data_IF_962235901968
#
_entry.id   IF_962235901968
#
_cell.length_a   1.000
_cell.length_b   1.000
_cell.length_c   1.000
_cell.angle_alpha   90.00
_cell.angle_beta   90.00
_cell.angle_gamma   90.00
#
_symmetry.space_group_name_H-M   'P 1'
#
loop_
_entity.id
_entity.type
_entity.pdbx_description
1 polymer ?
#
# COMPACT_ATOMS: atom_id res chain seq x y z
N UNK A 1 19.67 -26.36 21.20
CA UNK A 1 20.23 -24.92 20.37
C UNK A 1 20.35 -23.55 20.92
N UNK A 2 21.44 -23.03 20.94
CA UNK A 2 21.58 -21.49 21.42
C UNK A 2 21.27 -21.16 19.87
N UNK A 3 20.11 -20.45 19.94
CA UNK A 3 20.14 -19.36 18.11
C UNK A 3 21.17 -18.46 18.61
N UNK A 4 21.19 -17.73 17.47
CA UNK A 4 22.24 -16.01 17.69
C UNK A 4 21.50 -15.41 16.41
N UNK A 5 20.89 -14.35 16.26
CA UNK A 5 20.62 -13.49 15.26
C UNK A 5 21.60 -12.61 14.85
N UNK A 6 22.09 -12.31 14.06
CA UNK A 6 22.79 -11.21 13.33
C UNK A 6 22.65 -10.28 12.29
N UNK A 7 22.94 -9.56 11.86
CA UNK A 7 22.71 -8.65 10.97
C UNK A 7 24.79 -8.22 10.73
N UNK A 8 24.73 -8.58 9.79
CA UNK A 8 26.32 -8.49 9.76
C UNK A 8 26.89 -7.87 8.33
N UNK A 9 27.50 -6.92 8.06
CA UNK A 9 28.04 -6.80 6.96
C UNK A 9 29.42 -7.42 6.31
N UNK A 10 29.54 -7.84 5.18
CA UNK A 10 30.51 -9.40 5.01
C UNK A 10 31.95 -9.20 5.58
N UNK A 11 32.19 -8.00 6.32
CA UNK A 11 33.82 -8.37 6.97
C UNK A 11 33.71 -9.26 7.95
N UNK A 12 32.04 -8.18 9.14
CA UNK A 12 32.52 -8.61 10.70
C UNK A 12 31.64 -10.15 10.93
N UNK A 13 30.56 -10.35 9.81
CA UNK A 13 30.34 -11.68 9.48
C UNK A 13 30.91 -13.23 9.83
N UNK A 14 32.62 -12.55 8.89
CA UNK A 14 33.28 -14.21 9.16
C UNK A 14 34.36 -14.02 10.79
N UNK A 15 34.15 -13.32 10.93
CA UNK A 15 34.86 -12.89 12.26
C UNK A 15 33.69 -13.42 13.24
N UNK A 16 32.75 -13.16 13.40
CA UNK A 16 31.56 -13.77 13.95
C UNK A 16 31.29 -15.35 14.17
N UNK A 17 31.24 -15.79 12.97
CA UNK A 17 31.33 -17.51 12.69
C UNK A 17 32.42 -17.85 13.15
N UNK A 18 33.83 -17.33 13.19
CA UNK A 18 35.04 -18.15 13.58
C UNK A 18 34.98 -18.29 14.69
N UNK A 19 34.82 -17.17 15.24
CA UNK A 19 34.64 -17.34 16.87
C UNK A 19 33.68 -18.16 17.41
N UNK A 20 32.39 -18.43 17.41
CA UNK A 20 31.20 -18.49 17.12
C UNK A 20 30.86 -20.24 17.15
N UNK A 21 31.79 -20.85 15.73
CA UNK A 21 31.63 -21.73 15.36
C UNK A 21 30.08 -22.72 15.36
N UNK A 22 29.22 -22.03 14.63
CA UNK A 22 27.94 -22.54 14.50
C UNK A 22 27.86 -24.20 14.07
N UNK A 23 27.21 -24.68 14.68
CA UNK A 23 26.69 -26.69 14.01
C UNK A 23 25.32 -26.25 12.26
N UNK A 24 24.93 -25.42 12.64
CA UNK A 24 24.18 -25.50 11.32
C UNK A 24 23.79 -23.60 11.05
N UNK A 25 23.77 -23.38 9.98
CA UNK A 25 23.47 -22.16 9.71
C UNK A 25 22.23 -21.93 8.73
N UNK A 26 21.26 -20.71 9.35
CA UNK A 26 19.97 -20.59 8.53
C UNK A 26 20.41 -18.97 8.34
N UNK A 27 20.14 -18.34 6.70
CA UNK A 27 20.58 -17.14 6.36
C UNK A 27 19.39 -16.84 4.90
N UNK A 28 19.81 -15.31 4.89
CA UNK A 28 19.00 -14.92 3.97
C UNK A 28 20.73 -14.09 3.31
N UNK A 29 21.10 -14.87 2.10
CA UNK A 29 22.09 -14.16 1.28
C UNK A 29 21.93 -14.62 -0.17
N UNK A 30 22.53 -13.44 -1.03
CA UNK A 30 22.68 -13.37 -2.08
C UNK A 30 23.93 -13.95 -3.02
N UNK A 31 23.69 -14.46 -3.67
CA UNK A 31 24.87 -15.47 -4.54
C UNK A 31 26.19 -15.32 -4.47
N UNK A 32 26.58 -14.01 -4.34
CA UNK A 32 27.90 -13.68 -4.14
C UNK A 32 28.92 -14.07 -2.93
N UNK A 33 27.34 -13.83 -2.13
CA UNK A 33 28.43 -13.78 -0.81
C UNK A 33 28.52 -15.08 -0.27
N UNK A 34 27.36 -16.05 -0.73
CA UNK A 34 27.26 -17.55 -0.50
C UNK A 34 28.09 -17.92 -0.83
N UNK A 35 28.77 -18.33 -1.99
CA UNK A 35 30.44 -19.09 -2.40
C UNK A 35 30.80 -18.51 -1.52
N UNK A 36 31.50 -16.92 -0.89
CA UNK A 36 32.35 -16.65 0.10
C UNK A 36 32.29 -17.27 1.33
N UNK A 37 31.08 -17.36 1.94
CA UNK A 37 30.31 -17.98 3.17
C UNK A 37 31.40 -19.59 3.65
N UNK A 38 30.46 -20.17 1.82
CA UNK A 38 30.65 -21.71 2.01
C UNK A 38 32.30 -22.06 1.95
N UNK A 39 33.42 -21.42 1.39
CA UNK A 39 34.64 -21.43 1.38
C UNK A 39 35.11 -20.93 2.23
N UNK A 40 34.63 -21.10 3.96
CA UNK A 40 35.32 -20.38 4.92
C UNK A 40 34.73 -21.02 5.84
N UNK A 41 33.87 -21.71 5.53
CA UNK A 41 33.08 -22.55 6.89
C UNK A 41 33.38 -24.07 6.46
N UNK A 42 33.54 -24.52 7.55
CA UNK A 42 33.79 -26.45 7.47
C UNK A 42 32.75 -26.95 6.60
N UNK A 43 33.23 -27.80 5.91
CA UNK A 43 32.37 -28.67 4.27
C UNK A 43 31.02 -29.63 5.21
N UNK A 44 31.09 -29.83 6.11
CA UNK A 44 30.38 -30.18 7.21
C UNK A 44 29.16 -29.62 7.60
N UNK A 45 29.36 -28.28 8.10
CA UNK A 45 28.02 -27.32 8.36
C UNK A 45 27.21 -27.35 7.24
N UNK A 46 25.99 -27.99 7.53
CA UNK A 46 24.89 -27.49 6.83
C UNK A 46 24.56 -25.66 6.67
N UNK A 47 24.31 -25.77 5.68
CA UNK A 47 23.93 -24.22 4.99
C UNK A 47 22.26 -24.54 4.85
N UNK A 48 20.91 -23.61 5.51
CA UNK A 48 19.95 -23.59 4.64
C UNK A 48 19.77 -21.74 4.57
N UNK A 49 19.45 -21.81 3.02
CA UNK A 49 19.74 -20.63 2.58
C UNK A 49 17.69 -20.18 2.07
N UNK A 50 17.40 -18.93 2.80
CA UNK A 50 16.25 -18.55 2.57
C UNK A 50 16.18 -17.73 1.44
N UNK A 51 17.10 -17.38 0.11
CA UNK A 51 17.51 -16.61 -0.96
C UNK A 51 18.30 -17.37 -1.86
N UNK A 52 17.64 -17.38 -3.09
CA UNK A 52 18.10 -17.73 -4.20
C UNK A 52 19.47 -17.79 -4.51
N UNK A 53 20.91 -19.18 -4.61
CA UNK A 53 22.18 -19.52 -4.70
C UNK A 53 22.22 -20.31 -5.21
N UNK A 54 23.48 -20.23 -6.15
CA UNK A 54 23.42 -21.43 -6.62
C UNK A 54 24.06 -22.80 -5.70
N UNK A 55 23.65 -23.93 -6.26
CA UNK A 55 23.51 -24.90 -5.71
C UNK A 55 25.12 -25.69 -5.44
N UNK A 56 25.32 -25.24 -4.25
CA UNK A 56 26.86 -25.70 -3.06
C UNK A 56 26.88 -26.35 -2.44
N UNK A 57 27.54 -27.49 -1.99
CA UNK A 57 28.14 -28.55 -1.16
C UNK A 57 27.24 -28.55 -0.08
N UNK A 58 26.52 -29.52 0.34
CA UNK A 58 25.84 -29.32 1.95
C UNK A 58 25.06 -27.91 2.23
N UNK A 59 24.61 -27.35 1.33
CA UNK A 59 23.80 -26.24 1.51
C UNK A 59 21.49 -26.73 0.58
N UNK A 60 20.97 -26.78 1.38
CA UNK A 60 20.02 -26.23 0.93
C UNK A 60 19.37 -24.95 0.74
N UNK A 61 17.91 -25.02 0.12
CA UNK A 61 17.49 -23.62 -0.26
C UNK A 61 15.79 -23.70 -0.21
N UNK A 62 15.35 -22.53 0.61
CA UNK A 62 14.09 -22.76 0.69
C UNK A 62 13.53 -21.25 0.37
N UNK A 63 12.39 -21.22 -0.93
CA UNK A 63 12.30 -20.38 -1.09
C UNK A 63 10.95 -19.81 -1.85
N UNK A 64 10.25 -18.98 -1.44
CA UNK A 64 9.09 -18.78 -2.01
C UNK A 64 8.46 -18.75 -3.64
N UNK A 65 7.21 -19.16 -3.98
CA UNK A 65 6.96 -19.55 -5.46
C UNK A 65 7.28 -18.12 -6.33
N UNK A 66 8.22 -17.98 -7.03
CA UNK A 66 8.05 -16.76 -7.82
C UNK A 66 6.89 -17.14 -9.12
N UNK A 67 6.54 -18.26 -9.09
CA UNK A 67 5.23 -18.51 -10.09
C UNK A 67 4.25 -17.69 -9.70
N UNK A 68 3.78 -18.28 -8.67
CA UNK A 68 2.86 -17.82 -7.90
C UNK A 68 2.64 -16.30 -8.07
N UNK A 69 3.62 -15.59 -7.72
CA UNK A 69 4.05 -14.31 -7.72
C UNK A 69 3.80 -13.56 -8.73
N UNK A 70 3.82 -14.45 -9.77
CA UNK A 70 3.60 -13.62 -11.03
C UNK A 70 2.19 -13.56 -11.16
N UNK A 71 1.82 -14.96 -11.27
CA UNK A 71 0.24 -15.11 -11.27
C UNK A 71 -0.56 -14.42 -10.30
N UNK A 72 -0.70 -14.36 -9.34
CA UNK A 72 -0.95 -12.94 -8.17
C UNK A 72 -0.96 -11.69 -9.18
N UNK A 73 0.12 -11.30 -9.38
CA UNK A 73 -0.02 -9.43 -9.66
C UNK A 73 -0.44 -9.79 -11.59
N UNK A 74 -0.28 -11.03 -12.55
CA UNK A 74 -0.94 -10.74 -13.26
C UNK A 74 -2.67 -11.25 -13.83
N UNK A 75 -3.04 -11.60 -12.21
CA UNK A 75 -4.78 -11.74 -12.13
C UNK A 75 -5.36 -10.31 -11.59
N UNK A 76 -4.28 -9.76 -10.82
CA UNK A 76 -4.87 -8.02 -10.75
C UNK A 76 -4.60 -7.47 -11.98
N UNK A 77 -3.67 -7.67 -12.25
CA UNK A 77 -4.30 -6.61 -13.91
C UNK A 77 -5.00 -6.69 -14.95
N UNK A 78 -5.37 -7.97 -14.71
CA UNK A 78 -6.18 -8.54 -15.36
C UNK A 78 -7.52 -7.92 -15.31
N UNK A 79 -7.48 -7.89 -13.66
CA UNK A 79 -8.78 -7.48 -13.39
C UNK A 79 -9.14 -6.22 -13.95
N UNK A 80 -7.69 -5.54 -13.74
CA UNK A 80 -7.62 -3.63 -13.29
C UNK A 80 -7.57 -3.50 -15.08
N UNK A 81 -8.17 -3.90 -16.21
CA UNK A 81 -7.46 -4.02 -17.81
C UNK A 81 -6.65 -3.04 -18.40
N UNK A 82 -5.72 -3.45 -17.73
CA UNK A 82 -4.32 -2.93 -18.17
C UNK A 82 -3.72 -3.37 -19.67
N UNK A 83 -3.78 -2.48 -20.55
CA UNK A 83 -2.70 -2.72 -21.77
C UNK A 83 -1.28 -3.11 -21.58
N UNK A 84 -1.00 -3.28 -21.04
CA UNK A 84 0.86 -3.87 -21.22
C UNK A 84 1.11 -4.16 -19.29
N UNK A 85 1.83 -5.21 -18.93
CA UNK A 85 2.45 -6.17 -17.83
C UNK A 85 4.16 -5.46 -17.55
N UNK A 86 5.01 -4.88 -17.25
CA UNK A 86 6.17 -4.64 -17.25
C UNK A 86 6.48 -4.96 -15.52
N UNK A 87 7.70 -5.49 -15.40
CA UNK A 87 8.82 -5.52 -14.61
C UNK A 87 9.23 -4.82 -14.73
N UNK A 88 9.78 -3.77 -13.00
CA UNK A 88 10.40 -3.11 -12.54
C UNK A 88 11.35 -3.77 -11.43
N UNK A 89 12.70 -3.21 -11.99
CA UNK A 89 14.14 -3.91 -11.16
C UNK A 89 14.80 -2.54 -10.80
N UNK A 90 15.27 -2.49 -9.45
CA UNK A 90 16.83 -1.48 -8.66
C UNK A 90 17.81 -2.93 -9.71
N UNK A 91 19.25 -2.47 -9.66
CA UNK A 91 20.72 -2.65 -9.94
C UNK A 91 21.17 -2.47 -11.16
N UNK A 92 21.86 -3.66 -11.68
CA UNK A 92 22.82 -3.66 -13.06
C UNK A 92 22.40 -4.07 -14.08
N UNK A 93 22.87 -4.30 -15.39
CA UNK A 93 22.36 -4.20 -16.78
C UNK A 93 21.54 -5.71 -16.93
N UNK A 94 20.74 -5.54 -17.43
CA UNK A 94 19.46 -6.68 -18.04
C UNK A 94 19.44 -7.63 -17.62
N UNK A 95 20.94 -8.59 -18.00
CA UNK A 95 21.11 -10.33 -18.47
C UNK A 95 21.53 -10.96 -16.98
N UNK A 96 21.89 -10.11 -15.90
CA UNK A 96 22.31 -10.53 -14.95
C UNK A 96 21.06 -11.16 -13.51
N UNK A 97 19.99 -10.61 -13.62
CA UNK A 97 19.50 -10.79 -12.21
C UNK A 97 18.19 -11.96 -12.15
N UNK A 98 18.10 -12.90 -11.15
CA UNK A 98 17.51 -13.82 -11.10
C UNK A 98 16.23 -13.49 -10.76
N UNK A 99 15.66 -12.38 -10.47
CA UNK A 99 13.87 -12.03 -10.60
C UNK A 99 13.60 -11.89 -12.17
N UNK A 100 14.86 -11.12 -12.95
CA UNK A 100 14.23 -11.06 -14.57
C UNK A 100 14.25 -12.37 -15.10
N UNK A 101 15.03 -13.05 -14.82
CA UNK A 101 15.40 -14.76 -15.44
C UNK A 101 13.89 -15.12 -15.21
N UNK A 102 13.74 -14.84 -14.16
CA UNK A 102 12.51 -16.08 -13.36
C UNK A 102 11.19 -15.92 -14.02
N UNK A 103 11.04 -13.97 -14.36
CA UNK A 103 9.70 -14.03 -15.01
C UNK A 103 9.85 -14.02 -16.56
N UNK A 104 11.01 -14.02 -16.91
CA UNK A 104 11.39 -14.26 -18.84
C UNK A 104 10.81 -16.25 -18.81
N UNK A 105 11.23 -16.76 -17.40
CA UNK A 105 11.06 -17.83 -18.07
C UNK A 105 9.14 -18.06 -17.82
N UNK A 106 8.81 -17.39 -16.77
CA UNK A 106 7.18 -17.63 -16.38
C UNK A 106 6.27 -16.67 -17.65
N UNK A 107 7.15 -16.07 -18.64
CA UNK A 107 5.98 -15.42 -19.70
C UNK A 107 6.50 -16.24 -20.72
N UNK A 108 7.75 -17.38 -20.97
CA UNK A 108 7.32 -18.26 -21.97
C UNK A 108 6.81 -19.06 -22.51
N UNK A 109 6.54 -19.37 -20.30
CA UNK A 109 5.45 -20.72 -20.12
C UNK A 109 4.18 -20.23 -20.21
N UNK A 110 3.90 -19.01 -20.24
CA UNK A 110 2.41 -18.62 -19.67
C UNK A 110 1.83 -17.81 -21.15
N UNK A 111 2.77 -18.03 -22.54
CA UNK A 111 2.44 -16.95 -23.24
C UNK A 111 2.08 -15.33 -23.40
N UNK A 112 2.51 -14.93 -22.20
CA UNK A 112 2.62 -13.56 -21.86
C UNK A 112 4.09 -12.84 -22.60
N UNK A 113 3.84 -11.51 -22.84
CA UNK A 113 4.79 -10.95 -23.51
C UNK A 113 5.72 -10.30 -22.60
N UNK A 114 7.05 -10.76 -22.48
CA UNK A 114 8.39 -9.94 -21.71
C UNK A 114 8.34 -8.55 -21.79
N UNK A 115 7.92 -8.09 -20.47
CA UNK A 115 8.52 -6.43 -20.58
C UNK A 115 9.25 -6.29 -19.34
N UNK A 116 10.54 -5.89 -18.91
CA UNK A 116 11.33 -5.54 -18.06
C UNK A 116 12.26 -4.11 -17.91
N UNK A 117 12.24 -3.61 -17.43
CA UNK A 117 12.88 -2.54 -17.31
C UNK A 117 12.97 -2.55 -16.38
N UNK A 118 14.95 -1.87 -16.23
CA UNK A 118 16.23 -1.64 -14.95
C UNK A 118 16.22 -0.02 -14.61
N UNK A 119 16.47 0.21 -13.22
CA UNK A 119 17.21 1.14 -13.14
C UNK A 119 18.09 1.30 -11.81
N UNK A 120 19.29 2.03 -11.96
CA UNK A 120 20.12 1.94 -10.71
C UNK A 120 19.50 2.23 -9.64
N UNK A 121 19.98 2.26 -8.41
CA UNK A 121 19.29 2.04 -7.12
C UNK A 121 19.66 3.22 -6.10
N UNK A 122 18.35 4.42 -6.70
CA UNK A 122 19.02 5.93 -6.11
C UNK A 122 19.43 5.68 -4.84
N UNK A 123 20.38 6.75 -4.16
CA UNK A 123 21.22 6.84 -3.06
C UNK A 123 20.33 7.27 -2.11
N UNK A 124 19.04 7.83 -2.41
CA UNK A 124 17.98 8.88 -1.88
C UNK A 124 16.97 7.68 -1.19
N UNK A 125 17.12 6.29 -1.79
CA UNK A 125 16.67 5.24 -0.94
C UNK A 125 17.31 4.52 0.07
N UNK A 126 18.51 4.95 0.52
CA UNK A 126 19.48 4.52 1.36
C UNK A 126 19.29 5.73 2.52
N UNK A 127 18.88 7.07 1.63
CA UNK A 127 19.26 8.00 3.16
C UNK A 127 17.36 8.57 3.05
N UNK A 128 16.93 8.39 3.87
CA UNK A 128 15.27 8.67 4.09
C UNK A 128 15.38 10.76 4.16
N UNK A 129 16.39 11.34 4.67
CA UNK A 129 16.16 12.62 5.00
C UNK A 129 16.55 13.77 3.45
N UNK A 130 16.74 12.51 2.15
CA UNK A 130 17.05 13.31 1.01
C UNK A 130 15.48 13.60 0.45
N UNK A 131 15.34 14.54 -0.26
CA UNK A 131 14.27 14.49 -0.97
C UNK A 131 14.28 13.62 -2.91
N UNK A 132 13.50 13.06 -3.00
CA UNK A 132 13.47 11.44 -4.18
C UNK A 132 13.88 12.59 -5.11
N UNK A 133 15.11 12.45 -5.94
CA UNK A 133 15.49 13.18 -7.43
C UNK A 133 14.89 11.89 -8.35
N UNK A 134 13.95 11.97 -9.46
CA UNK A 134 13.34 11.07 -10.42
C UNK A 134 14.37 11.15 -11.51
N UNK A 135 14.61 9.91 -11.78
CA UNK A 135 15.57 9.31 -12.61
C UNK A 135 15.07 9.63 -13.91
N UNK A 136 15.78 10.30 -14.69
CA UNK A 136 15.25 10.92 -16.22
C UNK A 136 14.79 9.57 -17.14
N UNK A 137 15.36 8.39 -17.14
CA UNK A 137 15.47 7.57 -17.78
C UNK A 137 14.23 6.53 -17.61
N UNK A 138 13.60 6.56 -16.17
CA UNK A 138 12.56 6.43 -15.47
C UNK A 138 11.62 7.28 -15.97
N UNK A 139 11.61 8.12 -15.82
CA UNK A 139 10.30 9.62 -16.24
C UNK A 139 10.28 9.67 -17.24
N UNK A 140 11.19 9.30 -18.79
CA UNK A 140 11.21 9.50 -20.20
C UNK A 140 10.00 8.00 -20.28
N UNK A 141 10.41 6.53 -19.92
CA UNK A 141 10.34 4.98 -19.89
C UNK A 141 8.62 5.31 -19.14
N UNK A 142 8.52 5.77 -18.25
CA UNK A 142 6.97 5.66 -18.20
C UNK A 142 6.04 6.73 -18.72
N UNK A 143 6.89 7.57 -19.17
CA UNK A 143 5.49 8.76 -20.05
C UNK A 143 5.55 8.02 -21.76
N UNK A 144 6.36 7.01 -21.90
CA UNK A 144 6.08 6.71 -23.48
C UNK A 144 5.39 4.91 -23.19
N UNK A 145 5.22 5.04 -22.16
CA UNK A 145 4.28 3.91 -21.63
C UNK A 145 3.04 3.96 -22.64
N UNK A 146 2.42 2.89 -23.10
CA UNK A 146 0.54 2.91 -23.32
C UNK A 146 0.19 2.95 -22.11
N UNK A 147 -1.05 4.08 -21.81
CA UNK A 147 -1.70 3.87 -20.24
C UNK A 147 -3.30 3.06 -20.47
N UNK A 148 -3.62 2.32 -19.78
CA UNK A 148 -3.79 2.08 -18.60
C UNK A 148 -2.01 1.03 -18.25
N UNK A 149 -1.40 1.09 -17.68
CA UNK A 149 -0.18 0.00 -18.02
C UNK A 149 0.27 -0.47 -16.12
N UNK A 150 0.51 -1.95 -16.08
CA UNK A 150 0.70 -2.37 -15.06
C UNK A 150 1.88 -2.97 -14.81
N UNK A 151 2.98 -2.00 -13.27
CA UNK A 151 3.74 -2.21 -13.30
C UNK A 151 4.22 -3.47 -12.29
N UNK A 152 4.91 -4.33 -11.72
CA UNK A 152 5.11 -5.19 -10.72
C UNK A 152 6.71 -4.71 -10.14
N UNK A 153 7.21 -4.41 -9.24
CA UNK A 153 8.39 -4.27 -8.69
C UNK A 153 8.95 -5.27 -8.24
N UNK A 154 10.38 -5.92 -8.12
CA UNK A 154 10.59 -6.73 -7.36
C UNK A 154 10.86 -7.05 -5.97
N UNK A 155 11.02 -5.83 -5.05
CA UNK A 155 10.79 -5.38 -3.99
C UNK A 155 10.45 -4.58 -3.85
N UNK A 156 9.53 -4.20 -2.12
CA UNK A 156 8.58 -3.08 -1.71
C UNK A 156 9.34 -1.52 -1.97
N UNK A 157 10.64 -1.31 -2.24
CA UNK A 157 11.03 0.25 -2.21
C UNK A 157 11.19 0.60 -3.30
N UNK A 158 11.85 -0.27 -4.35
CA UNK A 158 10.98 -0.39 -5.75
C UNK A 158 10.03 0.06 -6.16
N UNK A 159 8.62 -0.37 -6.23
CA UNK A 159 6.78 0.15 -6.13
C UNK A 159 6.81 1.73 -5.43
N UNK A 160 7.58 1.64 -4.33
CA UNK A 160 7.36 3.26 -3.47
C UNK A 160 7.77 4.05 -4.15
N UNK A 161 9.30 3.97 -4.43
CA UNK A 161 9.77 4.63 -5.26
C UNK A 161 9.00 4.92 -6.89
N UNK A 162 8.66 4.04 -7.85
CA UNK A 162 7.61 4.39 -8.60
C UNK A 162 6.67 5.15 -8.55
N UNK A 163 5.75 4.51 -7.34
CA UNK A 163 4.46 5.56 -7.09
C UNK A 163 4.95 6.59 -6.29
N UNK A 164 6.14 7.25 -6.07
CA UNK A 164 6.28 8.81 -5.38
C UNK A 164 6.92 9.21 -6.89
N UNK A 165 7.68 8.73 -7.76
CA UNK A 165 7.96 9.17 -9.42
C UNK A 165 6.95 9.39 -10.33
N UNK A 166 5.58 8.85 -10.41
CA UNK A 166 4.19 9.27 -10.59
C UNK A 166 3.66 10.39 -10.27
N UNK A 167 4.04 10.33 -8.84
CA UNK A 167 3.55 11.69 -8.07
C UNK A 167 4.08 13.47 -8.79
N UNK A 168 5.27 13.04 -8.70
CA UNK A 168 6.55 14.06 -8.95
C UNK A 168 6.23 14.31 -10.81
N UNK A 169 5.51 13.40 -11.53
CA UNK A 169 5.72 13.54 -13.09
C UNK A 169 4.28 13.38 -13.35
N UNK A 170 3.17 13.95 -12.40
CA UNK A 170 2.16 13.86 -12.37
C UNK A 170 1.07 12.82 -13.41
N UNK A 171 1.82 11.20 -12.93
CA UNK A 171 1.20 10.29 -13.41
C UNK A 171 0.03 9.91 -12.05
N UNK A 172 -1.49 9.40 -12.76
CA UNK A 172 -1.83 8.83 -11.44
C UNK A 172 -2.00 7.36 -11.36
N UNK A 173 -1.85 7.52 -10.08
CA UNK A 173 -1.72 5.51 -9.97
C UNK A 173 -3.72 5.47 -8.61
N UNK A 174 -4.05 4.66 -9.73
CA UNK A 174 -3.99 3.57 -10.12
C UNK A 174 -4.21 3.84 -11.83
N UNK A 175 -4.97 5.02 -12.04
CA UNK A 175 -5.50 5.27 -13.20
C UNK A 175 -4.64 4.77 -14.50
N UNK A 176 -3.34 5.74 -14.87
CA UNK A 176 -2.85 5.74 -15.38
C UNK A 176 -1.52 4.41 -15.34
N UNK A 177 -1.19 4.36 -13.97
CA UNK A 177 0.04 3.30 -13.87
C UNK A 177 -0.10 2.43 -12.72
N UNK A 178 -1.01 1.06 -12.69
CA UNK A 178 -1.23 0.26 -11.03
C UNK A 178 -0.02 0.01 -11.00
N UNK A 179 0.44 -0.35 -9.66
CA UNK A 179 1.43 -0.63 -8.98
C UNK A 179 1.66 -1.54 -8.36
N UNK A 180 2.25 -2.93 -8.39
CA UNK A 180 2.32 -3.98 -7.17
C UNK A 180 3.87 -4.27 -6.95
N UNK A 181 4.22 -3.75 -5.60
CA UNK A 181 5.56 -4.29 -4.82
C UNK A 181 5.52 -5.94 -4.51
N UNK A 182 6.55 -6.01 -3.51
CA UNK A 182 6.61 -7.06 -2.59
C UNK A 182 6.95 -7.00 -1.27
N UNK A 183 6.31 -8.44 -0.66
CA UNK A 183 6.71 -8.41 0.99
C UNK A 183 5.69 -7.76 1.58
N UNK A 184 5.01 -6.60 1.69
CA UNK A 184 3.94 -5.84 1.97
C UNK A 184 4.37 -4.86 3.43
N UNK A 185 5.91 -4.77 3.50
CA UNK A 185 6.87 -3.98 4.27
C UNK A 185 5.76 -2.61 4.83
N UNK A 186 5.56 -1.87 5.92
CA UNK A 186 5.06 -0.62 6.74
C UNK A 186 5.51 0.47 5.46
N UNK A 187 6.86 0.36 4.79
CA UNK A 187 6.77 1.47 3.80
C UNK A 187 6.14 1.35 3.23
N UNK A 188 5.47 0.29 2.29
CA UNK A 188 4.25 0.66 1.03
C UNK A 188 3.75 1.48 1.58
N UNK A 189 3.04 1.54 2.86
CA UNK A 189 2.06 2.76 3.66
C UNK A 189 2.33 4.10 4.00
N UNK A 190 3.44 4.18 3.38
CA UNK A 190 3.91 5.78 3.39
C UNK A 190 4.07 6.27 2.55
N UNK A 191 3.68 5.68 1.32
CA UNK A 191 3.52 6.74 -0.06
C UNK A 191 1.96 6.71 -0.27
N UNK A 192 2.58 7.92 -1.27
CA UNK A 192 0.54 8.33 -2.03
C UNK A 192 0.54 8.17 -3.17
N UNK A 193 0.04 7.43 -3.85
CA UNK A 193 -0.50 6.09 -3.13
C UNK A 193 0.08 5.01 -2.43
N UNK A 194 -0.78 4.24 -1.40
CA UNK A 194 -0.03 2.90 -0.97
C UNK A 194 0.30 2.14 -1.65
N UNK A 195 1.29 1.25 -1.89
CA UNK A 195 1.98 0.29 -2.34
C UNK A 195 0.89 -1.42 -2.45
N UNK A 196 0.45 -1.78 -3.43
CA UNK A 196 -0.26 -3.37 -3.53
C UNK A 196 1.21 -4.26 -3.09
N UNK A 197 0.54 -5.10 -2.41
CA UNK A 197 1.79 -5.97 -2.37
C UNK A 197 1.41 -7.61 -2.40
N UNK A 198 2.55 -8.13 -3.29
CA UNK A 198 2.59 -9.78 -2.87
C UNK A 198 3.18 -9.97 -1.42
N UNK A 199 2.24 -10.72 -1.04
CA UNK A 199 2.95 -11.27 0.34
C UNK A 199 3.18 -12.68 0.59
N UNK A 200 4.77 -12.35 0.78
CA UNK A 200 5.35 -13.82 0.73
C UNK A 200 5.37 -14.78 2.18
N UNK A 201 5.13 -15.79 2.23
CA UNK A 201 4.73 -16.85 3.11
C UNK A 201 6.30 -16.46 3.86
N UNK A 202 6.68 -15.82 4.54
CA UNK A 202 8.05 -15.58 5.38
C UNK A 202 8.37 -16.24 6.18
N UNK A 203 7.08 -16.45 7.73
CA UNK A 203 6.80 -17.58 8.54
C UNK A 203 7.17 -19.17 8.36
N UNK A 204 6.37 -19.49 7.63
CA UNK A 204 6.43 -20.49 6.72
C UNK A 204 7.46 -21.01 6.04
N UNK A 205 8.24 -20.17 5.25
CA UNK A 205 9.67 -19.97 4.90
C UNK A 205 10.79 -19.93 5.76
N UNK A 206 10.80 -19.73 7.17
CA UNK A 206 11.83 -19.48 7.95
C UNK A 206 11.49 -20.82 9.02
N UNK A 207 9.98 -21.37 9.09
CA UNK A 207 9.69 -22.50 9.52
C UNK A 207 10.15 -23.83 8.91
N UNK A 208 10.07 -23.70 7.84
CA UNK A 208 10.62 -24.86 6.71
C UNK A 208 12.31 -24.83 6.60
N UNK A 209 12.67 -23.92 6.87
CA UNK A 209 14.13 -23.75 6.61
C UNK A 209 14.91 -24.07 7.99
N UNK A 210 14.33 -24.48 8.91
CA UNK A 210 14.36 -24.72 10.49
C UNK A 210 13.96 -25.94 10.33
N UNK A 211 13.18 -26.46 9.75
CA UNK A 211 13.17 -27.98 9.83
C UNK A 211 14.19 -28.75 8.86
N UNK A 212 14.22 -27.96 7.97
CA UNK A 212 15.37 -28.78 6.83
C UNK A 212 16.72 -28.64 7.82
N UNK A 213 17.52 -27.42 8.75
CA UNK A 213 18.45 -27.34 9.42
C UNK A 213 18.36 -28.45 10.34
N UNK A 214 17.56 -28.91 11.14
CA UNK A 214 17.36 -29.99 11.78
C UNK A 214 17.62 -31.40 11.21
N UNK A 215 17.03 -31.70 9.88
CA UNK A 215 16.81 -32.79 9.16
C UNK A 215 18.70 -33.03 8.93
N UNK A 216 19.00 -32.27 8.60
CA UNK A 216 20.79 -32.19 8.31
C UNK A 216 21.75 -31.84 9.27
N UNK A 217 21.05 -31.80 10.20
CA UNK A 217 22.08 -32.09 11.09
C UNK A 217 21.91 -33.52 11.92
N UNK A 218 20.67 -34.04 11.71
CA UNK A 218 20.49 -35.29 12.36
C UNK A 218 20.93 -36.41 11.04
N UNK A 219 20.71 -36.08 9.90
CA UNK A 219 21.35 -37.01 9.18
C UNK A 219 22.39 -36.98 8.46
N UNK A 220 23.11 -36.06 8.61
CA UNK A 220 24.05 -35.61 7.41
C UNK A 220 23.84 -34.82 5.89
N UNK A 221 22.67 -34.74 5.73
CA UNK A 221 21.72 -34.72 4.28
C UNK A 221 21.07 -33.49 4.58
N UNK A 222 20.72 -32.47 2.97
CA UNK A 222 19.11 -32.64 2.84
C UNK A 222 19.21 -32.37 1.35
N UNK A 223 17.87 -31.53 1.33
CA UNK A 223 17.16 -31.52 -0.48
C UNK A 223 18.17 -30.94 -0.96
N UNK A 224 18.46 -31.34 -2.34
CA UNK A 224 19.64 -31.44 -3.16
C UNK A 224 18.59 -29.68 -4.12
N UNK A 225 17.63 -29.97 -4.16
CA UNK A 225 16.58 -29.12 -5.26
C UNK A 225 16.07 -28.10 -4.11
N UNK A 226 15.87 -26.91 -4.64
CA UNK A 226 15.22 -25.63 -4.04
C UNK A 226 13.70 -26.24 -3.14
N UNK A 227 13.21 -26.20 -2.03
CA UNK A 227 12.15 -26.46 -1.58
C UNK A 227 11.22 -25.23 -2.21
N UNK A 228 9.81 -25.14 -2.60
CA UNK A 228 9.10 -24.06 -2.76
C UNK A 228 8.11 -24.33 -1.85
N UNK A 229 8.03 -22.64 -1.20
CA UNK A 229 6.87 -22.28 -0.57
C UNK A 229 5.85 -22.03 -1.35
N UNK A 230 4.49 -22.38 -1.25
CA UNK A 230 3.17 -21.60 -1.78
C UNK A 230 2.85 -21.15 -0.95
N UNK A 231 1.06 -20.52 -0.96
CA UNK A 231 0.36 -19.69 -0.21
C UNK A 231 1.18 -18.16 -0.41
N UNK A 232 1.30 -17.40 -1.42
CA UNK A 232 1.40 -16.16 -1.02
C UNK A 232 -0.18 -15.47 -1.88
N UNK A 233 -0.01 -14.22 -1.28
CA UNK A 233 -1.58 -13.42 -0.65
C UNK A 233 -1.11 -12.43 -1.09
N UNK A 234 -2.39 -11.37 -1.95
CA UNK A 234 -2.03 -10.25 -2.54
C UNK A 234 -2.69 -9.40 -1.50
N UNK A 235 -2.08 -8.16 -0.75
CA UNK A 235 -2.59 -7.44 -0.26
C UNK A 235 -2.29 -6.07 -0.64
N UNK A 236 -4.22 -5.63 -1.50
CA UNK A 236 -3.91 -4.78 -2.12
C UNK A 236 -4.28 -3.12 -1.54
N UNK A 237 -3.88 -2.44 -2.23
CA UNK A 237 -3.98 -0.69 -1.89
C UNK A 237 -4.19 -0.02 -2.48
N UNK A 238 -4.44 1.28 -2.32
CA UNK A 238 -4.82 2.10 -3.50
C UNK A 238 -3.80 2.23 -4.78
N UNK A 239 -2.96 1.89 -4.94
CA UNK A 239 -1.62 1.94 -6.22
C UNK A 239 -2.16 0.60 -7.06
N UNK A 240 -3.56 -0.08 -7.16
CA UNK A 240 -3.80 -1.01 -7.88
C UNK A 240 -5.41 -1.08 -7.82
N UNK A 241 -6.23 0.35 -7.06
CA UNK A 241 -7.58 0.72 -6.43
C UNK A 241 -7.59 -0.70 -5.58
N UNK A 242 -7.43 -1.22 -4.87
CA UNK A 242 -6.84 -2.45 -4.15
C UNK A 242 -7.15 -1.60 -2.34
N UNK A 243 -7.17 -0.19 -2.57
CA UNK A 243 -7.68 0.34 -1.33
C UNK A 243 -9.51 0.51 -1.27
N UNK A 244 -9.76 -0.56 -0.49
CA UNK A 244 -11.15 -0.54 -0.22
C UNK A 244 -11.63 0.81 -0.40
N UNK A 245 -12.52 0.75 -1.69
CA UNK A 245 -14.09 1.89 -1.43
C UNK A 245 -14.58 1.27 -0.13
N UNK A 246 -13.77 1.87 0.69
CA UNK A 246 -14.82 2.57 1.77
C UNK A 246 -14.58 4.00 1.15
N UNK A 247 -15.62 3.82 -0.17
CA UNK A 247 -15.50 5.16 -0.67
C UNK A 247 -16.63 5.61 1.20
N UNK A 248 -16.61 6.88 1.47
CA UNK A 248 -17.12 7.42 2.02
C UNK A 248 -18.42 7.32 1.22
N UNK A 249 -19.49 6.40 2.21
CA UNK A 249 -20.87 6.42 1.49
C UNK A 249 -21.49 8.32 1.46
N UNK A 250 -21.32 8.85 0.53
CA UNK A 250 -21.31 10.20 0.39
C UNK A 250 -23.26 10.12 0.60
N UNK A 251 -23.88 9.26 -0.24
CA UNK A 251 -25.39 9.52 -0.11
C UNK A 251 -25.91 8.96 1.31
N UNK A 252 -25.30 8.07 1.55
CA UNK A 252 -25.77 7.54 3.22
C UNK A 252 -25.19 8.59 4.15
N UNK A 253 -24.08 9.54 4.07
CA UNK A 253 -24.12 10.63 5.08
C UNK A 253 -24.92 11.59 4.79
N UNK A 254 -25.38 12.20 3.32
CA UNK A 254 -26.51 13.12 2.93
C UNK A 254 -27.91 12.76 3.37
N UNK A 255 -27.96 11.48 3.21
CA UNK A 255 -29.29 10.81 3.72
C UNK A 255 -29.35 11.14 5.47
N UNK A 256 -28.29 10.76 5.89
CA UNK A 256 -28.36 11.25 7.65
C UNK A 256 -28.27 12.58 7.66
N UNK A 257 -27.60 13.40 6.79
CA UNK A 257 -27.53 14.52 7.42
C UNK A 257 -28.91 14.97 7.30
N UNK A 258 -29.74 14.92 5.64
CA UNK A 258 -31.14 15.06 5.78
C UNK A 258 -31.91 14.74 6.98
N UNK A 259 -31.67 13.71 7.47
CA UNK A 259 -32.48 12.52 8.49
C UNK A 259 -32.60 14.07 10.23
N UNK A 260 -31.47 13.87 10.22
CA UNK A 260 -30.70 13.83 11.81
C UNK A 260 -30.50 15.64 12.01
N UNK A 261 -29.82 16.33 10.60
CA UNK A 261 -29.28 17.97 11.10
C UNK A 261 -29.57 18.37 11.86
N UNK A 262 -31.15 18.19 12.40
CA UNK A 262 -31.79 19.74 12.94
C UNK A 262 -31.74 19.00 14.46
N UNK A 263 -31.60 17.66 15.04
CA UNK A 263 -31.04 17.11 16.51
C UNK A 263 -29.91 17.54 17.04
N UNK A 264 -29.02 18.77 15.93
CA UNK A 264 -27.91 18.86 16.99
C UNK A 264 -26.56 17.97 16.78
N UNK A 265 -27.04 17.50 15.34
CA UNK A 265 -25.62 16.03 14.72
C UNK A 265 -24.71 17.20 14.75
N UNK A 266 -23.23 16.78 14.41
CA UNK A 266 -21.87 17.62 14.11
C UNK A 266 -21.24 16.30 13.11
N UNK A 267 -20.24 16.52 12.35
CA UNK A 267 -19.39 16.11 11.48
C UNK A 267 -19.02 14.94 12.19
N UNK A 268 -18.48 15.15 13.59
CA UNK A 268 -17.94 13.38 13.66
C UNK A 268 -19.09 12.29 14.03
N UNK A 269 -20.12 12.83 14.43
CA UNK A 269 -21.39 12.04 14.64
C UNK A 269 -21.81 11.61 13.47
N UNK A 270 -21.43 12.19 12.28
CA UNK A 270 -22.06 11.81 10.68
C UNK A 270 -20.79 10.63 10.36
N UNK A 271 -19.66 10.96 10.75
CA UNK A 271 -18.24 9.84 10.47
C UNK A 271 -18.75 8.57 11.05
N UNK A 272 -19.17 8.93 12.56
CA UNK A 272 -19.37 7.78 13.50
C UNK A 272 -20.10 6.81 12.98
N UNK A 273 -21.42 7.20 12.55
CA UNK A 273 -22.42 6.69 12.23
C UNK A 273 -22.77 6.31 10.87
N UNK A 274 -22.25 6.93 9.71
CA UNK A 274 -22.14 6.33 8.14
C UNK A 274 -21.20 5.67 7.64
N UNK A 275 -19.94 6.00 8.55
CA UNK A 275 -18.07 5.82 7.61
C UNK A 275 -17.37 4.65 8.91
N UNK A 276 -16.62 4.23 8.02
CA UNK A 276 -15.34 3.36 8.18
C UNK A 276 -14.07 3.78 7.74
N UNK A 277 -14.20 5.26 8.05
CA UNK A 277 -12.71 6.27 7.11
C UNK A 277 -12.47 7.17 8.64
N UNK A 278 -11.61 7.80 8.20
CA UNK A 278 -10.80 8.73 9.22
C UNK A 278 -11.74 9.99 9.11
N UNK A 279 -11.73 11.33 9.61
CA UNK A 279 -12.17 12.56 9.47
C UNK A 279 -11.69 13.01 8.70
N UNK A 280 -10.58 13.24 8.56
CA UNK A 280 -9.98 13.94 7.07
C UNK A 280 -10.05 13.15 6.20
N UNK A 281 -10.36 12.19 5.63
CA UNK A 281 -10.26 10.87 4.15
C UNK A 281 -11.97 11.78 4.01
N UNK A 282 -12.98 11.34 5.01
CA UNK A 282 -14.59 11.68 5.03
C UNK A 282 -14.51 13.42 4.46
N UNK A 283 -13.80 14.26 5.26
CA UNK A 283 -13.72 16.03 4.47
C UNK A 283 -13.15 16.00 3.18
N UNK A 284 -11.91 15.38 3.04
CA UNK A 284 -11.73 15.54 1.66
C UNK A 284 -12.27 14.82 0.57
N UNK A 285 -12.94 13.85 0.62
CA UNK A 285 -13.88 13.04 0.14
C UNK A 285 -15.26 13.56 -0.23
N UNK A 286 -15.87 14.00 0.41
CA UNK A 286 -16.79 14.84 0.63
C UNK A 286 -17.28 16.14 -0.10
N UNK A 287 -16.10 16.83 0.23
CA UNK A 287 -15.82 18.23 -0.56
C UNK A 287 -15.77 17.76 -2.02
N UNK A 288 -15.07 16.50 -3.02
CA UNK A 288 -14.77 16.11 -3.60
C UNK A 288 -15.86 16.02 -4.79
N UNK A 289 -16.98 15.77 -3.78
CA UNK A 289 -18.37 14.10 -4.55
C UNK A 289 -19.25 15.74 -4.39
N UNK A 290 -19.90 15.95 -3.06
CA UNK A 290 -20.73 16.97 -2.85
C UNK A 290 -20.61 18.29 -3.43
N UNK A 291 -19.23 19.10 -3.63
CA UNK A 291 -19.11 19.86 -3.85
C UNK A 291 -19.34 21.15 -2.71
N UNK A 292 -19.27 21.06 -1.56
CA UNK A 292 -19.31 21.52 -0.18
C UNK A 292 -18.62 20.62 1.14
N UNK A 293 -18.38 21.46 1.93
CA UNK A 293 -17.89 20.63 3.06
C UNK A 293 -19.09 20.18 4.04
N UNK A 294 -18.78 18.84 4.42
CA UNK A 294 -20.00 18.42 5.54
C UNK A 294 -20.70 18.94 6.44
N UNK A 295 -19.68 20.04 7.22
CA UNK A 295 -20.40 21.43 7.96
C UNK A 295 -21.01 22.16 7.32
N UNK A 296 -20.64 22.37 6.30
CA UNK A 296 -21.75 23.53 5.28
C UNK A 296 -22.70 22.37 5.20
N UNK A 297 -23.06 21.39 4.69
CA UNK A 297 -24.40 20.43 4.36
C UNK A 297 -25.16 20.48 5.73
N UNK A 298 -24.80 20.12 6.85
CA UNK A 298 -25.39 20.19 7.73
C UNK A 298 -25.85 21.63 8.48
N UNK A 299 -25.07 22.74 8.02
CA UNK A 299 -25.94 23.73 8.56
C UNK A 299 -26.78 24.16 7.08
N UNK A 300 -27.32 24.03 5.84
CA UNK A 300 -28.12 24.10 5.20
C UNK A 300 -28.79 23.67 5.28
N UNK A 301 -28.70 22.19 5.36
CA UNK A 301 -29.92 21.32 6.19
C UNK A 301 -30.77 22.03 6.97
N UNK A 302 -30.20 22.53 7.87
CA UNK A 302 -30.84 23.57 9.15
C UNK A 302 -31.01 24.72 8.50
N UNK A 303 -30.95 25.50 7.47
CA UNK A 303 -31.56 26.60 7.54
C UNK A 303 -32.58 26.68 6.49
N UNK A 304 -32.79 25.65 5.67
CA UNK A 304 -33.70 25.05 4.52
C UNK A 304 -35.02 24.86 5.82
N UNK A 305 -34.98 24.16 6.84
CA UNK A 305 -35.76 23.90 7.89
C UNK A 305 -36.45 25.14 8.52
N UNK A 306 -35.62 26.16 8.71
CA UNK A 306 -35.75 27.26 9.31
C UNK A 306 -36.53 28.09 8.64
N UNK A 307 -36.20 28.27 7.10
CA UNK A 307 -36.83 29.06 6.39
C UNK A 307 -38.08 28.23 6.02
N UNK A 308 -38.42 26.77 5.81
CA UNK A 308 -39.92 26.67 5.76
C UNK A 308 -40.50 26.77 7.26
N UNK A 309 -40.11 26.47 8.57
CA UNK A 309 -40.91 26.61 9.94
C UNK A 309 -41.38 28.70 9.84
N UNK A 310 -40.27 29.50 9.55
CA UNK A 310 -40.73 30.63 9.41
C UNK A 310 -41.79 31.24 8.45
N UNK A 311 -41.74 30.30 7.58
CA UNK A 311 -42.57 30.96 6.38
C UNK A 311 -44.09 29.88 6.29
N UNK A 312 -44.43 28.95 7.20
CA UNK A 312 -45.50 28.17 6.92
C UNK A 312 -46.02 27.58 8.47
N UNK A 313 -45.38 28.51 9.64
CA UNK A 313 -45.68 28.46 10.75
C UNK A 313 -45.75 29.86 11.71
N UNK A 314 -46.35 30.14 12.55
CA UNK A 314 -46.34 31.37 13.70
C UNK A 314 -45.44 30.90 15.11
N UNK A 315 -45.06 29.75 14.96
CA UNK A 315 -44.18 29.83 15.95
C UNK A 315 -42.71 30.66 16.00
N UNK A 316 -42.36 30.92 17.38
CA UNK A 316 -41.69 32.18 17.47
C UNK A 316 -40.43 31.83 17.06
N UNK A 317 -39.32 32.44 16.71
CA UNK A 317 -37.83 31.99 15.98
C UNK A 317 -37.25 31.54 17.26
N UNK A 318 -37.36 32.28 18.71
CA UNK A 318 -36.56 31.16 19.58
C UNK A 318 -36.92 29.56 19.92
N UNK A 319 -38.27 29.27 19.47
CA UNK A 319 -38.28 27.79 19.41
C UNK A 319 -37.95 27.54 18.37
N UNK A 320 -38.57 28.48 17.04
CA UNK A 320 -37.53 27.32 16.09
C UNK A 320 -35.96 27.26 15.81
N UNK A 321 -35.50 27.74 16.35
CA UNK A 321 -34.27 27.84 16.89
C UNK A 321 -33.96 26.02 17.54
N UNK A 322 -34.04 25.89 18.52
CA UNK A 322 -33.78 24.46 18.95
C UNK A 322 -34.54 23.63 18.42
N UNK A 323 -35.89 23.52 17.39
CA UNK A 323 -36.05 22.62 16.18
C UNK A 323 -35.27 22.51 15.12
N UNK A 324 -34.38 23.26 14.86
CA UNK A 324 -33.07 23.23 13.56
C UNK A 324 -32.05 22.78 14.26
N UNK A 325 -31.96 22.14 16.17
CA UNK A 325 -30.65 21.62 16.01
C UNK A 325 -29.87 22.73 16.76
N UNK A 326 -30.09 23.95 17.56
CA UNK A 326 -29.23 25.20 17.71
C UNK A 326 -29.93 25.13 19.21
N UNK A 327 -28.12 24.72 20.20
CA UNK A 327 -28.50 25.21 21.20
C UNK A 327 -29.11 26.99 21.89
N UNK A 328 -28.43 27.72 21.22
CA UNK A 328 -28.22 29.53 21.55
C UNK A 328 -29.04 30.19 20.94
N UNK A 329 -29.92 30.73 20.79
CA UNK A 329 -30.65 31.87 19.91
C UNK A 329 -29.50 32.74 19.28
N UNK A 330 -28.83 33.41 19.93
CA UNK A 330 -27.18 34.44 19.38
C UNK A 330 -27.32 33.39 18.44
N UNK A 331 -26.30 32.10 18.31
CA UNK A 331 -25.72 31.20 17.31
C UNK A 331 -26.77 31.49 15.92
N UNK A 332 -27.94 30.63 16.29
CA UNK A 332 -28.15 30.47 14.90
C UNK A 332 -28.93 31.98 14.67
N UNK A 333 -29.05 33.01 15.01
CA UNK A 333 -29.46 34.26 14.89
C UNK A 333 -28.40 34.99 14.04
N UNK A 334 -27.17 34.81 14.04
CA UNK A 334 -25.70 35.00 13.24
C UNK A 334 -25.95 34.45 12.43
N UNK A 335 -25.96 32.90 12.33
CA UNK A 335 -25.75 31.99 11.26
C UNK A 335 -27.25 32.03 9.93
N UNK A 336 -28.30 31.97 10.16
CA UNK A 336 -29.56 32.60 9.85
C UNK A 336 -29.59 34.35 9.11
N UNK A 337 -28.81 34.85 9.66
CA UNK A 337 -28.49 36.05 9.11
C UNK A 337 -27.30 36.24 8.08
N UNK A 338 -26.58 35.49 8.20
CA UNK A 338 -25.15 34.95 7.58
C UNK A 338 -25.68 34.35 5.99
N UNK A 339 -26.67 33.43 6.00
CA UNK A 339 -27.34 32.94 5.53
C UNK A 339 -28.50 33.81 4.16
N UNK A 340 -29.06 34.45 4.69
CA UNK A 340 -30.11 34.84 4.33
C UNK A 340 -30.32 36.68 4.14
N UNK A 341 -29.36 36.96 4.76
CA UNK A 341 -29.19 38.30 5.17
C UNK A 341 -29.75 39.53 5.94
N UNK A 342 -30.82 38.60 6.00
CA UNK A 342 -32.43 39.50 7.07
C UNK A 342 -32.40 38.43 8.22
N UNK A 343 -32.79 39.50 9.42
CA UNK A 343 -33.24 38.20 10.75
C UNK A 343 -34.48 37.56 10.66
N UNK A 344 -34.28 36.40 11.25
CA UNK A 344 -35.65 35.38 11.12
C UNK A 344 -36.78 35.97 11.45
N UNK A 345 -37.06 37.11 11.97
CA UNK A 345 -38.45 38.20 12.00
C UNK A 345 -38.42 38.88 10.91
N UNK A 346 -37.50 39.42 10.49
CA UNK A 346 -37.95 40.45 9.18
C UNK A 346 -37.84 38.93 7.89
N UNK A 347 -37.63 38.12 7.44
CA UNK A 347 -37.52 37.16 7.14
C UNK A 347 -39.06 36.59 6.98
N UNK A 348 -39.58 36.08 8.10
CA UNK A 348 -41.04 35.88 8.27
C UNK A 348 -42.19 36.95 8.19
N UNK A 349 -41.82 38.06 7.97
CA UNK A 349 -42.44 39.23 7.55
C UNK A 349 -42.46 39.72 6.06
N UNK A 350 -41.43 39.40 5.81
CA UNK A 350 -41.11 39.14 3.37
C UNK A 350 -42.02 38.15 2.96
N UNK A 351 -42.08 36.90 3.79
CA UNK A 351 -42.80 35.37 3.11
C UNK A 351 -43.76 35.20 3.76
N UNK A 352 -44.31 36.12 4.58
CA UNK A 352 -46.01 36.07 4.81
C UNK A 352 -46.50 37.33 4.79
#
# INVERSE_FOLDING_TARGET
MIARDFFLDGSELFRTLSDWQPNVIVCFIVDDLVINLRDQIPPEVPIVSTARVQQLSNTAVVLASAIEFYCQAHRLFDQLQVNEVWQFVFGGEPTGQSSQRQYREYAARHNVVYHSQWAPEPQTLVDLHKSVEVDPDVEFWLNQLPKPVGIFSQNTLAGCYLARTCELIGLKVPVDVAIIGSDGFQVATSTHPPVTSVLVPAPEIGLRAVDIAIEMLETGSGPCEPVIIEGLTILERASTGGGCRVDCDIDAALQFIGQHACEGVKVNDVVEQTQGVSRMTFHKRFLEVAGITPGAAIRERRMREARWLLSQTDVAPGTICGLCGYREYPHFYKVFRASEGVSPTQYRNLVK
#
